data_IF_001187195130
#
_entry.id   IF_001187195130
#
_cell.length_a   1.000
_cell.length_b   1.000
_cell.length_c   1.000
_cell.angle_alpha   90.00
_cell.angle_beta   90.00
_cell.angle_gamma   90.00
#
_symmetry.space_group_name_H-M   'P 1'
#
loop_
_entity.id
_entity.type
_entity.pdbx_description
1 polymer ?
#
# COMPACT_ATOMS: atom_id res chain seq x y z
N UNK A 1 28.53 -31.49 -36.89
CA UNK A 1 28.48 -31.09 -35.59
C UNK A 1 29.06 -29.84 -35.01
N UNK A 2 29.27 -28.83 -35.41
CA UNK A 2 29.94 -27.82 -34.96
C UNK A 2 29.12 -26.38 -35.19
N UNK A 3 27.74 -26.32 -36.18
CA UNK A 3 26.94 -25.32 -36.44
C UNK A 3 26.29 -25.32 -35.02
N UNK A 4 26.00 -26.09 -34.00
CA UNK A 4 24.98 -25.87 -33.29
C UNK A 4 25.11 -25.63 -32.06
N UNK A 5 26.47 -25.62 -31.72
CA UNK A 5 27.23 -24.90 -30.97
C UNK A 5 27.15 -23.18 -30.50
N UNK A 6 27.14 -22.65 -31.67
CA UNK A 6 27.76 -20.96 -32.10
C UNK A 6 26.18 -20.98 -31.79
N UNK A 7 25.66 -21.21 -32.57
CA UNK A 7 23.87 -20.93 -32.01
C UNK A 7 23.35 -20.41 -30.93
N UNK A 8 23.55 -21.53 -29.65
CA UNK A 8 23.13 -21.88 -28.74
C UNK A 8 24.04 -20.48 -27.40
N UNK A 9 25.54 -20.44 -28.00
CA UNK A 9 26.18 -18.96 -27.44
C UNK A 9 25.58 -18.15 -27.66
N UNK A 10 24.99 -17.66 -29.00
CA UNK A 10 24.59 -16.44 -29.42
C UNK A 10 23.92 -16.17 -28.42
N UNK A 11 22.63 -16.98 -28.37
CA UNK A 11 20.99 -16.77 -27.73
C UNK A 11 21.44 -16.30 -26.11
N UNK A 12 22.74 -16.91 -25.24
CA UNK A 12 22.78 -16.75 -24.21
C UNK A 12 23.23 -15.78 -24.02
N UNK A 13 24.09 -15.38 -25.13
CA UNK A 13 25.26 -13.32 -24.89
C UNK A 13 24.32 -12.39 -24.78
N UNK A 14 22.50 -12.69 -25.95
CA UNK A 14 21.84 -11.35 -25.99
C UNK A 14 20.51 -11.86 -24.67
N UNK A 15 20.68 -12.69 -24.36
CA UNK A 15 20.08 -12.66 -22.77
C UNK A 15 20.25 -12.24 -22.02
N UNK A 16 21.19 -12.14 -21.19
CA UNK A 16 22.38 -11.44 -20.36
C UNK A 16 22.38 -10.17 -20.64
N UNK A 17 22.74 -9.24 -21.91
CA UNK A 17 22.79 -7.86 -22.97
C UNK A 17 21.64 -7.42 -22.38
N UNK A 18 20.45 -7.98 -22.75
CA UNK A 18 18.98 -7.47 -22.42
C UNK A 18 18.26 -7.01 -21.22
N UNK A 19 19.03 -8.45 -20.18
CA UNK A 19 18.94 -7.82 -18.89
C UNK A 19 19.42 -6.79 -17.89
N UNK A 20 20.91 -7.01 -18.61
CA UNK A 20 21.69 -6.18 -17.86
C UNK A 20 21.25 -4.40 -18.20
N UNK A 21 20.98 -4.46 -19.62
CA UNK A 21 19.88 -3.36 -20.39
C UNK A 21 18.94 -2.62 -19.20
N UNK A 22 18.23 -3.67 -18.89
CA UNK A 22 16.64 -3.60 -18.13
C UNK A 22 16.64 -2.77 -16.82
N UNK A 23 17.75 -3.33 -16.45
CA UNK A 23 18.53 -2.96 -15.06
C UNK A 23 18.54 -1.35 -15.16
N UNK A 24 19.41 -1.11 -15.80
CA UNK A 24 19.85 0.23 -15.81
C UNK A 24 18.86 0.96 -16.57
N UNK A 25 18.18 0.48 -17.08
CA UNK A 25 16.51 1.83 -17.36
C UNK A 25 15.73 1.85 -15.99
N UNK A 26 15.45 0.67 -15.39
CA UNK A 26 14.58 0.88 -13.81
C UNK A 26 15.72 1.66 -12.91
N UNK A 27 17.31 1.62 -12.73
CA UNK A 27 17.87 2.86 -11.54
C UNK A 27 17.32 3.53 -11.90
N UNK A 28 17.39 3.95 -13.38
CA UNK A 28 16.56 5.38 -13.76
C UNK A 28 15.44 6.02 -13.66
N UNK A 29 14.68 5.03 -12.90
CA UNK A 29 13.38 5.85 -12.44
C UNK A 29 13.03 5.53 -10.42
N UNK A 30 14.48 5.15 -10.15
CA UNK A 30 14.60 4.92 -8.72
C UNK A 30 15.70 6.04 -7.93
N UNK A 31 15.20 7.10 -7.42
CA UNK A 31 15.97 7.97 -6.34
C UNK A 31 16.12 7.93 -4.61
N UNK A 32 17.18 8.18 -4.76
CA UNK A 32 18.23 8.25 -3.12
C UNK A 32 17.29 9.34 -2.88
N UNK A 33 16.75 9.44 -1.44
CA UNK A 33 16.12 9.89 -0.79
C UNK A 33 16.98 10.34 0.91
N UNK A 34 17.03 11.47 0.56
CA UNK A 34 17.94 11.94 2.02
C UNK A 34 16.98 13.42 2.66
N UNK A 35 16.57 12.56 3.92
CA UNK A 35 15.73 13.65 4.80
C UNK A 35 15.93 13.76 6.27
N UNK A 36 15.62 15.11 6.81
CA UNK A 36 16.00 14.91 8.35
C UNK A 36 15.04 15.41 9.09
N UNK A 37 14.40 15.13 10.23
CA UNK A 37 13.57 15.24 11.32
C UNK A 37 14.52 14.90 12.39
N UNK A 38 13.85 15.81 13.35
CA UNK A 38 14.46 15.86 14.51
C UNK A 38 15.63 15.79 15.09
N UNK A 39 16.24 16.73 13.56
CA UNK A 39 18.25 16.42 13.58
C UNK A 39 18.94 15.50 13.17
N UNK A 40 18.06 14.56 13.19
CA UNK A 40 18.68 12.69 12.69
C UNK A 40 18.10 12.78 10.85
N UNK A 41 19.79 12.36 10.18
CA UNK A 41 19.52 12.43 9.14
C UNK A 41 18.88 10.96 8.67
N UNK A 42 17.92 10.91 7.61
CA UNK A 42 17.67 9.46 7.37
C UNK A 42 17.80 9.39 5.68
N UNK A 43 17.98 7.85 5.30
CA UNK A 43 18.04 7.53 4.26
C UNK A 43 16.86 6.37 3.63
N UNK A 44 16.72 7.01 2.32
CA UNK A 44 15.71 5.98 2.15
C UNK A 44 15.40 5.91 0.59
N UNK A 45 14.81 5.03 -0.10
CA UNK A 45 14.65 4.92 -1.89
C UNK A 45 12.94 5.53 -1.94
N UNK A 46 13.17 5.79 -3.28
CA UNK A 46 11.27 6.37 -3.85
C UNK A 46 11.55 6.30 -5.41
N UNK A 47 10.71 6.10 -6.05
CA UNK A 47 10.79 6.09 -7.44
C UNK A 47 9.85 6.54 -7.99
N UNK A 48 9.87 7.41 -9.37
CA UNK A 48 9.00 8.13 -10.55
C UNK A 48 7.88 7.28 -10.92
N UNK A 49 6.93 7.62 -10.68
CA UNK A 49 5.35 7.05 -11.57
C UNK A 49 4.51 8.05 -12.08
N UNK A 50 5.09 9.15 -12.10
CA UNK A 50 5.10 9.82 -13.04
C UNK A 50 6.13 11.22 -13.92
N UNK A 51 6.24 11.39 -14.92
CA UNK A 51 6.87 12.36 -15.72
C UNK A 51 5.70 13.39 -16.51
N UNK A 52 6.48 14.38 -15.82
CA UNK A 52 5.73 15.87 -16.80
C UNK A 52 6.80 16.46 -17.61
N UNK A 53 6.82 17.53 -18.82
CA UNK A 53 7.79 18.35 -18.98
C UNK A 53 8.93 19.26 -18.27
N UNK A 54 8.09 19.86 -16.61
CA UNK A 54 9.10 20.12 -15.51
C UNK A 54 8.95 19.59 -14.40
N UNK A 55 8.25 18.20 -14.14
CA UNK A 55 7.74 17.88 -12.55
C UNK A 55 8.03 16.33 -13.44
N UNK A 56 8.71 15.51 -11.74
CA UNK A 56 8.60 14.40 -11.25
C UNK A 56 7.95 13.92 -10.76
N UNK A 57 7.40 12.71 -10.62
CA UNK A 57 6.23 12.77 -9.32
C UNK A 57 6.96 11.33 -8.32
N UNK A 58 7.59 11.52 -7.13
CA UNK A 58 8.23 10.56 -7.17
C UNK A 58 7.20 9.66 -5.84
N UNK A 59 6.85 8.29 -5.51
CA UNK A 59 6.44 8.00 -4.33
C UNK A 59 7.63 7.08 -3.27
N UNK A 60 7.10 6.96 -2.17
CA UNK A 60 8.30 6.86 -1.14
C UNK A 60 7.16 5.91 -0.14
N UNK A 61 7.85 5.75 0.83
CA UNK A 61 7.44 5.50 2.22
C UNK A 61 7.45 6.73 2.66
N UNK A 62 6.19 6.49 3.32
CA UNK A 62 5.80 7.89 4.62
C UNK A 62 6.94 7.94 5.82
N UNK A 63 7.19 7.35 6.27
CA UNK A 63 8.12 7.33 7.45
C UNK A 63 9.67 8.16 6.94
N UNK A 64 10.23 7.86 5.30
CA UNK A 64 11.36 8.26 5.00
C UNK A 64 11.38 9.70 4.94
N UNK A 65 10.35 10.24 4.68
CA UNK A 65 10.47 11.77 4.70
C UNK A 65 9.47 12.45 5.76
N UNK A 66 8.76 11.93 6.63
CA UNK A 66 7.80 12.20 7.44
C UNK A 66 8.39 13.13 9.10
N UNK A 67 7.75 14.12 8.93
CA UNK A 67 8.74 15.25 9.76
C UNK A 67 9.98 16.44 8.63
N UNK A 68 10.22 15.82 7.41
CA UNK A 68 10.89 17.22 6.54
C UNK A 68 10.15 17.07 5.56
N UNK A 69 9.65 18.79 5.38
CA UNK A 69 8.30 19.07 3.55
C UNK A 69 9.27 19.00 2.86
N UNK A 70 10.99 19.18 2.71
CA UNK A 70 11.51 19.47 1.28
C UNK A 70 12.92 18.88 1.80
N UNK A 71 12.59 17.46 1.65
CA UNK A 71 14.00 16.01 1.59
C UNK A 71 14.67 16.35 0.08
N UNK A 72 15.77 16.04 -0.08
CA UNK A 72 16.45 15.83 -0.95
C UNK A 72 16.35 14.54 -1.68
N UNK A 73 16.37 15.07 -3.24
CA UNK A 73 16.56 13.91 -3.82
C UNK A 73 17.37 13.61 -4.76
N UNK A 74 18.25 12.33 -4.92
CA UNK A 74 18.78 12.62 -5.91
C UNK A 74 18.80 11.16 -6.85
N UNK A 75 18.93 11.70 -8.16
CA UNK A 75 18.64 11.19 -9.27
C UNK A 75 19.71 10.35 -9.80
N UNK A 76 20.12 8.54 -10.32
CA UNK A 76 20.67 8.19 -11.14
C UNK A 76 21.23 8.31 -11.72
N UNK A 77 20.69 8.93 -13.05
CA UNK A 77 21.14 9.89 -14.22
C UNK A 77 22.33 10.77 -13.25
N UNK A 78 21.81 11.45 -12.78
CA UNK A 78 22.77 12.80 -11.85
C UNK A 78 23.11 12.52 -10.67
N UNK A 79 24.21 11.95 -10.27
CA UNK A 79 24.63 11.33 -8.88
C UNK A 79 25.48 12.21 -8.21
N UNK A 80 25.18 12.31 -6.62
CA UNK A 80 25.93 13.59 -5.78
C UNK A 80 25.41 15.27 -6.08
N UNK A 81 24.33 14.92 -7.06
CA UNK A 81 23.96 16.67 -7.02
C UNK A 81 22.01 16.46 -6.40
N UNK A 82 22.17 16.36 -5.52
CA UNK A 82 21.09 16.32 -4.60
C UNK A 82 19.61 17.89 -4.92
N UNK A 83 18.85 17.34 -5.18
CA UNK A 83 17.72 18.55 -5.56
C UNK A 83 16.78 18.71 -4.16
N UNK A 84 16.43 19.72 -3.91
CA UNK A 84 15.04 19.80 -2.88
C UNK A 84 13.65 19.49 -4.00
N UNK A 85 13.03 18.42 -2.88
CA UNK A 85 11.49 17.94 -3.21
C UNK A 85 10.57 18.48 -2.46
N UNK A 86 9.50 18.52 -3.06
CA UNK A 86 8.11 19.18 -2.13
C UNK A 86 7.71 17.76 -1.67
N UNK A 87 7.21 17.70 -0.25
CA UNK A 87 6.70 16.47 -0.03
C UNK A 87 4.66 16.92 -0.21
N UNK A 88 4.18 16.56 -1.06
CA UNK A 88 2.88 16.84 -1.28
C UNK A 88 1.79 16.16 -0.69
N UNK A 89 1.37 15.04 -0.34
CA UNK A 89 1.18 14.15 0.39
C UNK A 89 1.75 13.04 1.41
N UNK A 90 1.38 13.05 2.28
CA UNK A 90 1.82 11.80 3.44
C UNK A 90 0.85 11.34 3.95
N UNK A 91 0.68 10.09 4.38
CA UNK A 91 -0.32 9.06 4.79
C UNK A 91 1.05 9.11 6.47
N UNK A 92 0.57 10.07 7.45
CA UNK A 92 1.74 10.21 8.10
C UNK A 92 0.93 9.29 9.74
N UNK A 93 1.58 9.39 10.75
CA UNK A 93 1.40 7.82 11.58
C UNK A 93 1.09 6.52 11.31
N UNK A 94 1.46 5.97 10.07
CA UNK A 94 0.86 4.86 9.73
C UNK A 94 2.61 4.06 9.36
N UNK A 95 3.69 3.19 9.81
CA UNK A 95 4.38 2.28 9.52
C UNK A 95 4.59 1.98 8.02
N UNK A 96 2.69 1.69 7.43
CA UNK A 96 2.99 1.49 6.11
C UNK A 96 2.21 2.66 4.96
N UNK A 97 2.26 3.55 5.49
CA UNK A 97 2.10 4.68 5.07
C UNK A 97 2.89 5.19 3.81
N UNK A 98 2.26 6.00 2.82
CA UNK A 98 2.86 6.72 1.48
C UNK A 98 3.14 7.72 1.65
N UNK A 99 4.30 8.10 1.00
CA UNK A 99 4.25 9.67 0.68
C UNK A 99 4.07 9.35 -1.06
N UNK A 100 3.97 11.03 -1.12
CA UNK A 100 4.19 11.64 -2.74
C UNK A 100 4.87 13.18 -2.84
N UNK A 101 5.96 12.88 -3.46
CA UNK A 101 6.97 13.78 -3.66
C UNK A 101 6.75 14.59 -4.82
N UNK A 102 7.18 15.43 -4.62
CA UNK A 102 7.20 16.35 -6.58
C UNK A 102 8.30 17.04 -6.44
N UNK A 103 9.48 17.00 -7.65
CA UNK A 103 10.74 17.65 -7.91
C UNK A 103 9.56 18.67 -8.93
N UNK A 104 10.12 19.74 -9.46
CA UNK A 104 9.97 20.86 -9.99
C UNK A 104 11.14 21.50 -10.67
N UNK A 105 10.98 22.24 -11.73
CA UNK A 105 11.87 22.73 -12.63
C UNK A 105 12.92 22.39 -13.67
N UNK A 106 13.18 22.21 -14.86
CA UNK A 106 14.09 21.86 -16.06
C UNK A 106 15.13 21.27 -15.37
N UNK A 107 15.95 22.32 -14.80
CA UNK A 107 16.87 22.46 -14.50
C UNK A 107 17.17 21.43 -13.40
N UNK A 108 16.55 20.91 -12.28
CA UNK A 108 15.83 20.09 -11.39
C UNK A 108 16.35 18.95 -11.92
N UNK A 109 15.56 18.46 -13.27
CA UNK A 109 15.75 17.23 -13.67
C UNK A 109 16.36 16.69 -14.81
N UNK A 110 16.91 16.03 -14.33
CA UNK A 110 18.24 15.27 -15.54
C UNK A 110 17.59 14.55 -16.72
N UNK A 111 18.26 14.44 -17.69
CA UNK A 111 18.25 13.72 -19.06
C UNK A 111 18.07 12.63 -18.56
N UNK A 112 17.12 11.56 -19.22
CA UNK A 112 17.18 10.09 -19.40
C UNK A 112 16.48 9.84 -17.79
N UNK A 113 15.55 10.52 -17.19
CA UNK A 113 14.90 9.76 -16.25
C UNK A 113 13.60 9.26 -16.98
N UNK A 114 13.29 7.90 -16.24
CA UNK A 114 12.31 7.21 -16.71
C UNK A 114 10.91 7.18 -15.40
N UNK A 115 9.80 6.88 -15.46
CA UNK A 115 8.68 6.68 -14.69
C UNK A 115 8.65 5.11 -14.72
N UNK A 116 8.78 4.53 -13.81
CA UNK A 116 8.78 2.88 -13.58
C UNK A 116 6.66 2.62 -13.69
N UNK A 117 6.41 1.73 -14.32
CA UNK A 117 4.86 1.01 -14.42
C UNK A 117 4.75 0.19 -13.29
N UNK A 118 3.32 0.28 -12.69
CA UNK A 118 3.45 0.15 -11.59
C UNK A 118 2.26 -1.64 -12.42
N UNK A 119 2.58 -2.78 -12.16
CA UNK A 119 1.98 -3.75 -12.70
C UNK A 119 1.14 -4.38 -11.64
N UNK A 120 0.98 -5.45 -11.37
CA UNK A 120 0.10 -5.82 -10.62
C UNK A 120 0.79 -6.88 -9.55
N UNK A 121 0.37 -7.15 -8.32
CA UNK A 121 0.68 -7.92 -7.55
C UNK A 121 0.24 -9.56 -7.28
N UNK A 122 -1.38 -9.14 -7.93
CA UNK A 122 -1.97 -10.33 -7.90
C UNK A 122 -1.34 -12.15 -8.73
N UNK A 123 -0.29 -11.66 -9.25
CA UNK A 123 0.17 -12.96 -10.28
C UNK A 123 1.61 -13.36 -8.87
N UNK A 124 1.98 -12.73 -7.84
CA UNK A 124 2.63 -13.56 -7.18
C UNK A 124 2.55 -14.46 -6.65
N UNK A 125 3.41 -15.70 -6.01
CA UNK A 125 3.02 -16.51 -5.55
C UNK A 125 4.04 -16.63 -4.71
N UNK A 126 3.76 -16.74 -2.98
CA UNK A 126 4.40 -16.96 -1.79
C UNK A 126 5.20 -18.14 -2.37
N UNK A 127 6.44 -17.77 -1.26
CA UNK A 127 7.23 -20.02 -1.83
C UNK A 127 7.99 -19.82 -2.41
N UNK A 128 7.53 -18.91 -4.07
CA UNK A 128 7.93 -19.42 -5.24
C UNK A 128 8.42 -18.18 -6.35
N UNK A 129 8.21 -17.22 -6.12
CA UNK A 129 8.32 -15.64 -6.63
C UNK A 129 10.15 -15.08 -6.23
N UNK A 130 10.25 -15.13 -7.21
CA UNK A 130 12.00 -14.21 -6.84
C UNK A 130 11.20 -12.78 -7.52
N UNK A 131 11.95 -11.79 -6.37
CA UNK A 131 11.81 -10.84 -7.26
C UNK A 131 12.88 -9.33 -6.87
N UNK A 132 13.23 -8.47 -7.93
CA UNK A 132 14.49 -7.53 -7.35
C UNK A 132 13.40 -5.94 -7.01
N UNK A 133 14.60 -5.99 -5.37
CA UNK A 133 14.41 -4.71 -4.53
C UNK A 133 15.54 -3.69 -5.26
N UNK A 134 15.36 -2.53 -5.35
CA UNK A 134 15.97 -1.34 -6.14
C UNK A 134 16.46 -0.28 -4.75
N UNK A 135 17.51 0.24 -4.27
CA UNK A 135 17.44 0.96 -3.02
C UNK A 135 19.20 1.11 -2.51
N UNK A 136 19.09 1.61 -1.64
CA UNK A 136 20.31 1.88 -0.80
C UNK A 136 20.72 1.46 0.80
N UNK A 137 20.79 0.32 0.73
CA UNK A 137 21.51 -0.93 2.14
C UNK A 137 22.34 0.20 2.38
N UNK A 138 22.42 0.11 3.89
CA UNK A 138 23.52 0.16 4.73
C UNK A 138 24.53 -0.13 4.42
N UNK A 139 25.95 1.00 4.12
CA UNK A 139 26.84 0.62 3.61
C UNK A 139 26.88 0.78 2.23
N UNK A 140 25.91 0.87 1.44
CA UNK A 140 26.20 0.61 -0.37
C UNK A 140 25.71 2.52 -0.47
N UNK A 141 26.46 2.77 -1.23
CA UNK A 141 26.37 4.26 -0.97
C UNK A 141 25.33 4.30 -2.75
N UNK A 142 25.10 3.45 -3.59
CA UNK A 142 24.87 3.33 -4.54
C UNK A 142 23.15 2.64 -5.00
N UNK A 143 23.09 2.49 -5.86
CA UNK A 143 21.53 1.99 -6.28
C UNK A 143 21.51 0.64 -6.36
N UNK A 144 21.85 -0.01 -4.82
CA UNK A 144 21.84 -1.63 -5.17
C UNK A 144 20.75 -2.30 -5.40
N UNK A 145 20.77 -3.29 -6.61
CA UNK A 145 19.78 -4.29 -6.80
C UNK A 145 19.87 -5.65 -5.92
N UNK A 146 18.77 -5.78 -5.33
CA UNK A 146 18.74 -7.09 -4.53
C UNK A 146 17.80 -7.88 -4.99
N UNK A 147 18.16 -8.77 -5.22
CA UNK A 147 17.28 -10.34 -5.07
C UNK A 147 16.40 -10.85 -4.05
N UNK A 148 15.01 -10.74 -3.95
CA UNK A 148 14.65 -11.32 -2.96
C UNK A 148 13.56 -12.23 -3.25
N UNK A 149 13.16 -13.28 -2.56
CA UNK A 149 12.26 -14.50 -2.76
C UNK A 149 10.94 -13.48 -1.97
N UNK A 150 9.73 -13.52 -2.64
CA UNK A 150 8.34 -13.59 -2.34
C UNK A 150 8.03 -15.01 -0.90
N UNK A 151 7.90 -14.47 0.41
CA UNK A 151 7.80 -15.65 1.19
C UNK A 151 6.38 -15.96 1.40
N UNK A 152 5.50 -15.10 1.27
CA UNK A 152 4.06 -15.16 1.39
C UNK A 152 3.05 -14.06 1.41
N UNK A 153 2.28 -13.95 0.75
CA UNK A 153 0.86 -12.68 0.46
C UNK A 153 0.14 -12.57 1.50
N UNK A 154 0.23 -11.94 2.54
CA UNK A 154 -0.20 -11.54 3.77
C UNK A 154 -1.17 -9.78 4.06
N UNK A 155 -2.66 -10.28 3.71
CA UNK A 155 -3.32 -8.85 3.87
C UNK A 155 -2.94 -7.71 2.56
N UNK A 156 -2.40 -6.59 3.29
CA UNK A 156 -1.58 -5.71 2.40
C UNK A 156 -0.40 -5.59 2.14
N UNK A 157 0.06 -6.56 2.55
CA UNK A 157 2.10 -7.16 2.58
C UNK A 157 2.42 -7.91 1.85
N UNK A 158 3.41 -7.75 0.80
CA UNK A 158 4.53 -8.52 0.04
C UNK A 158 5.41 -8.98 1.09
N UNK A 159 5.63 -10.01 2.01
CA UNK A 159 6.61 -10.59 2.70
C UNK A 159 7.57 -10.91 2.03
N UNK A 160 8.88 -10.53 1.90
CA UNK A 160 10.24 -10.71 1.55
C UNK A 160 11.16 -11.49 1.82
N UNK A 161 12.01 -12.01 1.56
CA UNK A 161 13.00 -12.60 2.53
C UNK A 161 14.15 -11.59 3.73
N UNK A 162 14.80 -12.26 4.23
CA UNK A 162 15.71 -11.25 5.35
C UNK A 162 17.25 -10.51 4.73
N UNK A 163 17.02 -10.59 3.31
CA UNK A 163 17.96 -10.16 2.39
C UNK A 163 17.75 -8.80 2.54
N UNK A 164 16.71 -7.90 2.85
CA UNK A 164 16.81 -6.28 2.73
C UNK A 164 17.01 -6.07 3.86
N UNK A 165 17.72 -4.90 3.91
CA UNK A 165 18.09 -3.66 5.06
C UNK A 165 17.82 -2.58 5.15
N UNK A 166 18.15 -1.67 6.16
CA UNK A 166 17.68 -0.21 6.11
C UNK A 166 17.97 0.69 5.15
N UNK A 167 17.73 1.79 4.08
CA UNK A 167 17.91 2.17 3.22
C UNK A 167 16.87 1.38 1.90
N UNK A 168 16.31 0.70 1.82
CA UNK A 168 15.63 -0.18 0.62
C UNK A 168 14.19 0.42 1.12
N UNK A 169 14.07 1.01 2.26
CA UNK A 169 12.31 2.17 2.39
C UNK A 169 12.09 2.53 1.02
N UNK A 170 10.61 2.89 0.74
CA UNK A 170 10.38 3.51 0.05
C UNK A 170 10.94 2.94 -2.01
N UNK A 171 11.89 2.01 -1.92
CA UNK A 171 11.97 1.67 -3.21
C UNK A 171 11.44 0.44 -3.86
N UNK A 172 11.04 0.35 -4.44
CA UNK A 172 10.34 -0.53 -5.85
C UNK A 172 10.80 -1.90 -5.21
N UNK A 173 9.81 -2.67 -5.37
CA UNK A 173 9.99 -4.03 -5.88
C UNK A 173 9.61 -4.55 -6.93
N UNK A 174 10.48 -5.02 -7.80
CA UNK A 174 10.09 -5.38 -9.33
C UNK A 174 10.15 -6.60 -9.76
N UNK A 175 9.21 -7.26 -10.58
CA UNK A 175 8.89 -8.20 -11.42
C UNK A 175 8.84 -7.56 -12.36
N UNK A 176 9.36 -8.69 -13.70
CA UNK A 176 8.95 -8.60 -15.37
C UNK A 176 9.27 -7.50 -15.59
N UNK A 177 9.91 -6.23 -15.10
CA UNK A 177 10.13 -5.09 -15.24
C UNK A 177 8.81 -4.52 -15.14
N UNK A 178 8.75 -4.70 -14.30
CA UNK A 178 7.11 -3.42 -13.76
C UNK A 178 7.35 -3.66 -11.77
N UNK A 179 6.77 -2.48 -11.59
CA UNK A 179 6.73 -2.41 -9.94
C UNK A 179 5.58 -3.22 -9.55
N UNK A 180 5.83 -4.77 -8.52
CA UNK A 180 4.73 -5.23 -8.10
C UNK A 180 4.24 -4.91 -6.66
N UNK A 181 5.46 -4.01 -6.07
CA UNK A 181 5.32 -3.36 -4.50
C UNK A 181 6.29 -2.36 -4.46
N UNK A 182 6.26 -1.91 -3.06
CA UNK A 182 7.15 -0.76 -2.48
C UNK A 182 7.62 -1.06 -1.06
N UNK A 183 8.91 -1.18 -0.88
CA UNK A 183 9.27 -1.77 0.53
C UNK A 183 9.15 -0.85 1.65
N UNK A 184 8.29 -1.31 2.45
CA UNK A 184 7.87 -0.13 3.74
C UNK A 184 9.23 -0.55 4.74
N UNK A 185 9.75 -1.78 4.84
CA UNK A 185 10.88 -2.02 5.88
C UNK A 185 10.90 -3.59 6.28
N UNK A 186 11.32 -3.71 7.57
CA UNK A 186 11.41 -4.71 8.19
C UNK A 186 10.53 -4.96 9.39
N UNK A 187 10.32 -6.41 9.57
CA UNK A 187 9.45 -6.84 10.30
C UNK A 187 10.15 -8.38 10.95
N UNK A 188 10.89 -8.48 12.28
CA UNK A 188 11.51 -9.46 12.21
C UNK A 188 12.37 -10.31 11.67
N UNK A 189 13.03 -9.38 11.08
CA UNK A 189 13.96 -9.49 9.90
C UNK A 189 13.87 -10.00 8.28
N UNK A 190 12.18 -10.22 8.58
CA UNK A 190 12.10 -10.28 6.68
C UNK A 190 11.45 -8.78 6.40
N UNK A 191 11.66 -8.35 4.96
CA UNK A 191 11.41 -7.77 4.23
C UNK A 191 9.52 -7.90 4.21
N UNK A 192 9.25 -5.97 4.23
CA UNK A 192 7.74 -5.66 4.24
C UNK A 192 7.43 -5.03 3.07
N UNK A 193 6.64 -5.18 1.92
CA UNK A 193 5.99 -4.14 0.75
C UNK A 193 4.79 -4.44 0.66
N UNK A 194 4.51 -3.04 0.32
CA UNK A 194 2.99 -2.93 0.11
C UNK A 194 2.49 -2.87 -1.65
N UNK A 195 1.55 -3.86 -1.74
CA UNK A 195 1.67 -3.95 -2.92
C UNK A 195 0.85 -2.90 -3.78
N UNK A 196 1.63 -3.29 -4.84
CA UNK A 196 1.46 -2.22 -6.56
C UNK A 196 0.35 -1.78 -6.63
N UNK A 197 -0.50 -2.33 -6.31
CA UNK A 197 -2.25 -2.44 -6.50
C UNK A 197 -2.67 -0.78 -5.42
N UNK A 198 -2.20 -1.20 -4.26
CA UNK A 198 -2.55 -0.32 -3.30
C UNK A 198 -1.71 1.10 -3.62
N UNK A 199 -0.70 0.80 -3.78
CA UNK A 199 -0.03 2.29 -4.52
C UNK A 199 -0.80 2.41 -5.30
N UNK A 200 -1.07 2.24 -6.51
CA UNK A 200 -2.00 3.18 -7.59
C UNK A 200 -3.59 3.44 -6.93
N UNK A 201 -4.32 2.54 -5.93
CA UNK A 201 -5.06 3.51 -5.38
C UNK A 201 -4.44 4.35 -4.74
N UNK A 202 -3.60 4.78 -3.93
CA UNK A 202 -3.31 5.55 -3.20
C UNK A 202 -3.00 6.94 -4.10
N UNK A 203 -1.71 6.56 -4.88
CA UNK A 203 -1.67 7.81 -5.67
C UNK A 203 -3.22 8.42 -6.90
N UNK A 204 -3.70 7.82 -7.18
CA UNK A 204 -4.99 7.98 -7.58
C UNK A 204 -5.88 9.03 -6.92
N UNK A 205 -6.07 8.45 -5.63
CA UNK A 205 -6.86 9.10 -4.68
C UNK A 205 -6.05 10.78 -4.35
N UNK A 206 -4.91 10.69 -4.95
CA UNK A 206 -4.26 11.51 -4.24
C UNK A 206 -4.56 12.52 -5.91
N UNK A 207 -4.82 12.06 -6.42
CA UNK A 207 -5.18 13.18 -8.01
C UNK A 207 -3.99 12.79 -8.95
N UNK A 208 -3.17 11.69 -8.85
CA UNK A 208 -2.15 11.39 -9.60
C UNK A 208 -2.93 10.39 -10.72
N UNK A 209 -3.05 11.30 -11.65
CA UNK A 209 -3.19 10.16 -13.64
C UNK A 209 -2.14 9.08 -13.96
N UNK A 210 -2.42 7.83 -13.19
CA UNK A 210 -1.56 7.03 -13.69
C UNK A 210 -1.94 6.19 -15.17
N UNK A 211 -0.51 5.95 -15.90
CA UNK A 211 -1.32 4.70 -17.05
C UNK A 211 -1.82 3.96 -16.71
N UNK A 212 -2.71 3.26 -17.11
CA UNK A 212 -3.85 1.91 -17.10
C UNK A 212 -3.41 1.16 -16.52
N UNK A 213 -3.29 -0.16 -15.67
CA UNK A 213 -2.64 -1.25 -15.59
C UNK A 213 -2.87 -2.10 -16.65
N UNK A 214 -1.41 -2.39 -17.04
CA UNK A 214 -1.37 -3.41 -17.92
C UNK A 214 -2.52 -4.66 -17.91
N UNK A 215 -3.19 -4.92 -19.03
CA UNK A 215 -3.58 -6.23 -18.74
C UNK A 215 -2.87 -7.81 -18.60
N UNK A 216 -3.00 -8.33 -17.56
CA UNK A 216 -2.26 -9.28 -17.85
C UNK A 216 -2.35 -9.93 -18.83
N UNK A 217 -1.44 -10.17 -20.08
CA UNK A 217 -1.50 -10.89 -20.79
C UNK A 217 -2.12 -12.15 -20.84
N UNK A 218 -3.45 -12.71 -21.53
CA UNK A 218 -3.88 -13.88 -21.16
C UNK A 218 -3.45 -14.68 -22.44
N UNK A 219 -2.29 -15.87 -22.02
CA UNK A 219 -1.84 -16.78 -22.73
C UNK A 219 -3.00 -17.05 -24.09
N UNK A 220 -2.46 -16.90 -25.27
CA UNK A 220 -3.54 -17.22 -26.73
C UNK A 220 -4.37 -18.50 -26.36
N UNK A 221 -5.52 -18.62 -26.19
CA UNK A 221 -6.47 -19.79 -25.92
C UNK A 221 -6.56 -20.35 -27.64
N UNK A 222 -6.30 -20.86 -28.29
CA UNK A 222 -6.61 -21.29 -29.91
C UNK A 222 -8.21 -21.35 -29.63
N UNK A 223 -8.51 -20.62 -31.15
CA UNK A 223 -9.71 -20.02 -32.04
C UNK A 223 -10.57 -21.25 -31.78
N UNK A 224 -11.71 -21.22 -31.02
CA UNK A 224 -12.59 -22.17 -31.42
C UNK A 224 -13.55 -21.90 -32.58
N UNK A 225 -13.66 -22.93 -33.22
CA UNK A 225 -14.98 -22.35 -34.61
C UNK A 225 -15.98 -21.91 -34.13
N UNK A 226 -16.41 -20.92 -34.72
CA UNK A 226 -17.88 -20.53 -35.34
C UNK A 226 -18.53 -20.20 -33.92
N UNK A 227 -18.89 -18.66 -33.97
CA UNK A 227 -20.11 -18.83 -32.96
C UNK A 227 -20.01 -16.62 -33.43
N UNK A 228 -21.27 -16.28 -34.12
CA UNK A 228 -21.96 -15.34 -34.61
C UNK A 228 -21.79 -13.99 -33.81
N UNK A 229 -20.89 -12.88 -34.04
CA UNK A 229 -20.55 -11.87 -33.69
C UNK A 229 -21.74 -10.93 -33.61
N UNK A 230 -22.44 -10.64 -32.17
CA UNK A 230 -22.81 -9.27 -31.79
C UNK A 230 -21.86 -7.97 -31.58
N UNK A 231 -21.89 -6.83 -31.72
CA UNK A 231 -21.45 -5.68 -31.59
C UNK A 231 -20.92 -5.76 -30.30
N UNK A 232 -19.57 -5.50 -30.10
CA UNK A 232 -19.14 -5.37 -28.46
C UNK A 232 -19.50 -4.08 -27.67
N UNK A 233 -19.93 -3.97 -26.63
CA UNK A 233 -19.82 -3.06 -26.05
C UNK A 233 -18.70 -2.35 -25.66
N UNK A 234 -18.71 -0.71 -25.14
CA UNK A 234 -17.21 -0.22 -25.20
C UNK A 234 -16.46 -0.70 -24.24
N UNK A 235 -15.20 -0.82 -24.30
CA UNK A 235 -14.55 -1.55 -23.26
C UNK A 235 -13.86 -0.36 -22.74
N UNK A 236 -13.76 -0.52 -21.15
CA UNK A 236 -13.58 0.35 -20.40
C UNK A 236 -14.24 0.39 -18.33
N UNK A 237 -15.44 -0.29 -18.50
CA UNK A 237 -15.87 -0.42 -17.01
C UNK A 237 -15.89 -1.81 -16.63
N UNK A 238 -15.06 -2.25 -15.37
CA UNK A 238 -14.94 -3.49 -14.79
C UNK A 238 -16.69 -3.80 -14.58
N UNK A 239 -16.92 -5.20 -14.20
CA UNK A 239 -18.14 -5.91 -14.31
C UNK A 239 -18.78 -5.56 -12.84
N UNK A 240 -18.30 -4.93 -11.62
CA UNK A 240 -18.51 -4.27 -10.58
C UNK A 240 -17.96 -2.84 -10.22
N UNK A 241 -19.34 -2.08 -9.99
CA UNK A 241 -19.16 -0.80 -9.76
C UNK A 241 -19.41 -0.45 -8.42
N UNK A 242 -18.52 0.82 -7.60
CA UNK A 242 -18.68 0.58 -6.51
C UNK A 242 -18.82 2.32 -6.28
N UNK A 243 -19.48 2.69 -5.66
CA UNK A 243 -20.12 3.90 -5.27
C UNK A 243 -19.20 5.14 -4.68
N UNK A 244 -18.44 4.32 -3.92
CA UNK A 244 -17.23 4.91 -2.76
C UNK A 244 -16.01 3.46 -3.02
N UNK A 245 -14.61 4.24 -3.69
CA UNK A 245 -13.34 3.88 -3.33
C UNK A 245 -12.88 4.31 -1.80
N UNK A 246 -13.21 5.22 -1.18
CA UNK A 246 -12.62 5.06 0.06
C UNK A 246 -13.83 6.03 0.75
N UNK A 247 -14.05 5.50 2.63
CA UNK A 247 -14.48 5.72 3.56
C UNK A 247 -13.77 6.63 4.60
N UNK A 248 -14.16 7.86 4.63
CA UNK A 248 -13.65 8.85 5.57
C UNK A 248 -14.62 8.55 7.18
N UNK A 249 -13.81 8.01 8.16
CA UNK A 249 -14.75 7.99 9.25
C UNK A 249 -14.57 9.23 10.05
N UNK A 250 -13.40 10.09 9.46
CA UNK A 250 -13.46 11.12 10.73
C UNK A 250 -12.78 10.64 11.93
N UNK A 251 -13.10 11.47 13.24
CA UNK A 251 -12.71 11.65 14.34
C UNK A 251 -14.17 10.91 14.89
N UNK A 252 -13.43 9.67 15.89
CA UNK A 252 -14.23 8.86 16.62
C UNK A 252 -14.18 8.41 17.54
N UNK A 253 -14.93 8.59 18.76
CA UNK A 253 -14.32 8.19 20.08
C UNK A 253 -13.89 6.56 19.99
N UNK A 254 -13.13 5.98 21.12
CA UNK A 254 -12.28 4.72 21.10
C UNK A 254 -13.44 3.84 21.80
N UNK A 255 -13.66 2.99 21.15
CA UNK A 255 -14.80 2.07 21.65
C UNK A 255 -15.67 2.31 21.56
N UNK A 256 -16.17 3.12 20.68
CA UNK A 256 -17.42 3.50 19.90
C UNK A 256 -17.44 3.35 18.20
N UNK A 257 -18.65 2.64 17.97
CA UNK A 257 -18.71 2.32 16.59
C UNK A 257 -19.39 3.16 15.93
N UNK A 258 -18.78 3.44 14.50
CA UNK A 258 -19.61 4.14 13.21
C UNK A 258 -19.68 3.33 12.68
N UNK A 259 -20.64 2.95 11.61
CA UNK A 259 -21.19 2.58 10.00
C UNK A 259 -20.90 3.10 8.88
N UNK A 260 -20.42 3.25 8.23
CA UNK A 260 -20.77 3.58 6.05
C UNK A 260 -21.40 2.24 5.38
N UNK A 261 -21.84 3.17 4.52
CA UNK A 261 -22.57 1.95 3.53
C UNK A 261 -21.89 2.71 2.10
N UNK A 262 -21.48 1.16 1.27
CA UNK A 262 -21.21 1.38 0.23
C UNK A 262 -21.89 0.59 -0.36
N UNK A 263 -22.34 0.80 -1.84
CA UNK A 263 -23.28 0.21 -2.92
C UNK A 263 -22.24 -0.35 -4.06
N UNK A 264 -22.74 -1.88 -4.65
CA UNK A 264 -21.60 -2.38 -5.03
C UNK A 264 -22.80 -2.85 -6.23
N UNK A 265 -22.80 -2.78 -7.27
CA UNK A 265 -23.38 -2.54 -8.34
C UNK A 265 -23.00 -3.46 -9.77
N UNK A 266 -23.81 -4.54 -9.74
CA UNK A 266 -23.38 -5.35 -11.27
C UNK A 266 -23.47 -4.60 -12.36
N UNK A 267 -22.68 -4.43 -13.16
CA UNK A 267 -22.80 -3.33 -14.85
C UNK A 267 -22.58 -4.78 -15.76
N UNK A 268 -22.13 -6.22 -15.31
CA UNK A 268 -22.16 -7.04 -16.11
C UNK A 268 -23.36 -7.67 -16.48
N UNK A 269 -23.26 -8.33 -18.02
CA UNK A 269 -24.64 -8.68 -18.93
C UNK A 269 -25.22 -10.23 -17.67
N UNK A 270 -24.66 -10.77 -16.93
CA UNK A 270 -24.83 -12.06 -16.15
C UNK A 270 -24.49 -12.29 -14.62
N UNK A 271 -25.21 -12.58 -13.94
CA UNK A 271 -25.69 -12.49 -12.44
C UNK A 271 -23.71 -12.69 -11.76
N UNK A 272 -23.42 -11.54 -10.83
CA UNK A 272 -22.35 -11.78 -10.20
C UNK A 272 -22.58 -11.84 -8.37
N UNK A 273 -21.43 -12.27 -7.97
CA UNK A 273 -21.07 -12.96 -6.74
C UNK A 273 -20.20 -12.13 -5.97
N UNK A 274 -20.14 -11.56 -4.64
CA UNK A 274 -18.55 -10.79 -4.02
C UNK A 274 -18.54 -12.63 -3.28
N UNK A 275 -17.63 -13.46 -4.18
CA UNK A 275 -16.77 -14.35 -3.19
C UNK A 275 -15.80 -14.37 -2.37
N UNK A 276 -15.34 -13.38 -1.98
CA UNK A 276 -14.44 -12.83 -0.57
C UNK A 276 -14.76 -11.75 -0.26
N UNK A 277 -14.68 -11.29 0.74
CA UNK A 277 -14.38 -9.90 1.74
C UNK A 277 -12.73 -10.02 2.55
N UNK A 278 -12.32 -9.03 2.12
CA UNK A 278 -11.09 -9.31 3.16
C UNK A 278 -10.63 -8.08 3.39
N UNK A 279 -10.48 -7.80 4.69
CA UNK A 279 -10.29 -6.06 5.80
C UNK A 279 -8.76 -7.12 6.36
N UNK A 280 -7.67 -5.85 5.44
CA UNK A 280 -6.23 -6.03 6.46
C UNK A 280 -5.92 -5.45 7.91
N UNK A 281 -7.05 -4.71 8.50
CA UNK A 281 -6.80 -4.21 10.07
C UNK A 281 -8.07 -4.78 10.60
N UNK A 282 -8.72 -5.83 10.97
CA UNK A 282 -9.74 -6.68 11.72
C UNK A 282 -10.08 -5.94 13.24
N UNK A 283 -9.15 -5.55 13.57
CA UNK A 283 -8.35 -4.72 15.15
C UNK A 283 -9.86 -3.63 15.35
N UNK A 284 -9.72 -2.50 14.11
CA UNK A 284 -10.30 -1.39 14.33
C UNK A 284 -11.61 -1.51 13.21
N UNK A 285 -11.53 -2.10 11.84
CA UNK A 285 -12.91 -2.18 11.10
C UNK A 285 -13.19 -3.63 10.90
N UNK A 286 -14.66 -3.65 10.57
CA UNK A 286 -15.37 -4.74 10.24
C UNK A 286 -16.09 -4.48 8.89
N UNK A 287 -16.38 -5.93 7.64
CA UNK A 287 -17.04 -5.31 6.51
C UNK A 287 -18.24 -6.56 6.96
N UNK A 288 -19.35 -6.73 6.12
CA UNK A 288 -20.36 -7.35 6.11
C UNK A 288 -21.78 -7.16 5.09
N UNK A 289 -21.79 -7.78 4.30
CA UNK A 289 -23.39 -8.09 3.92
C UNK A 289 -22.79 -8.52 1.89
N UNK A 290 -23.43 -8.69 0.88
CA UNK A 290 -23.25 -9.17 -0.08
C UNK A 290 -22.48 -10.06 -0.80
N UNK A 291 -21.89 -10.91 0.75
CA UNK A 291 -20.89 -12.23 0.48
C UNK A 291 -21.94 -13.38 0.01
N UNK A 292 -21.64 -13.74 -0.99
CA UNK A 292 -22.12 -15.49 -1.49
C UNK A 292 -23.23 -14.59 -2.05
N UNK A 293 -24.43 -13.86 -2.18
CA UNK A 293 -25.30 -13.23 -2.47
C UNK A 293 -25.25 -12.85 -4.12
N UNK A 294 -26.17 -13.28 -5.17
CA UNK A 294 -26.38 -13.35 -6.60
C UNK A 294 -26.49 -11.86 -6.47
N UNK A 295 -26.13 -10.84 -7.29
CA UNK A 295 -26.30 -9.43 -7.31
C UNK A 295 -26.66 -9.52 -8.92
N UNK A 296 -28.03 -9.34 -9.66
CA UNK A 296 -28.72 -9.41 -10.71
C UNK A 296 -28.03 -8.49 -11.56
N UNK A 297 -28.40 -8.44 -12.76
CA UNK A 297 -27.54 -7.58 -14.22
C UNK A 297 -28.03 -5.78 -13.81
N UNK A 298 -27.19 -5.09 -13.56
CA UNK A 298 -28.18 -3.61 -13.25
C UNK A 298 -28.43 -3.70 -11.63
N UNK A 299 -28.89 -4.34 -10.99
CA UNK A 299 -28.33 -4.62 -9.65
C UNK A 299 -27.63 -3.98 -8.16
N UNK A 300 -28.23 -3.58 -7.33
CA UNK A 300 -26.68 -3.45 -6.31
C UNK A 300 -27.35 -4.06 -5.13
N UNK A 301 -26.15 -4.39 -4.30
CA UNK A 301 -26.08 -5.22 -2.73
C UNK A 301 -25.35 -4.00 -2.16
N UNK A 302 -25.50 -4.17 -0.74
CA UNK A 302 -25.22 -2.98 0.15
C UNK A 302 -24.43 -3.32 1.07
N UNK A 303 -22.89 -3.15 1.11
CA UNK A 303 -21.82 -3.52 2.17
C UNK A 303 -21.98 -2.60 2.93
N UNK A 304 -22.16 -2.85 4.41
CA UNK A 304 -21.75 -1.94 5.62
C UNK A 304 -19.76 -2.41 5.68
N UNK A 305 -19.52 -1.12 6.24
CA UNK A 305 -17.97 -1.23 6.36
C UNK A 305 -18.19 -0.39 8.30
N UNK A 306 -17.83 -0.84 9.40
CA UNK A 306 -17.82 -0.41 10.47
C UNK A 306 -16.28 -0.14 11.15
N UNK A 307 -16.10 1.17 11.74
CA UNK A 307 -14.85 1.48 11.92
C UNK A 307 -14.99 1.59 13.94
N UNK A 308 -14.59 1.11 14.76
CA UNK A 308 -14.22 1.12 15.84
C UNK A 308 -13.20 1.07 16.76
N UNK A 309 -12.09 2.33 16.43
CA UNK A 309 -10.84 2.29 17.04
C UNK A 309 -10.58 1.87 18.60
N UNK A 310 -9.71 1.38 18.82
CA UNK A 310 -9.37 0.42 20.00
C UNK A 310 -8.75 1.41 20.96
N UNK A 311 -7.75 2.62 20.32
CA UNK A 311 -6.68 3.29 21.14
C UNK A 311 -7.14 4.86 20.26
N UNK A 312 -6.23 5.61 20.93
CA UNK A 312 -5.79 6.53 20.20
C UNK A 312 -5.72 7.13 19.00
N UNK A 313 -5.42 7.36 17.81
CA UNK A 313 -4.86 7.66 16.70
C UNK A 313 -5.03 7.30 15.98
N UNK A 314 -4.06 7.51 14.16
CA UNK A 314 -4.78 6.98 13.33
C UNK A 314 -5.22 5.87 12.90
N UNK A 315 -6.19 5.26 12.12
CA UNK A 315 -6.62 3.71 11.75
C UNK A 315 -6.68 4.11 10.45
N UNK A 316 -6.26 3.02 9.70
CA UNK A 316 -6.39 2.87 8.06
C UNK A 316 -6.48 1.29 8.22
N UNK A 317 -7.90 0.80 7.04
CA UNK A 317 -8.25 -0.46 6.74
C UNK A 317 -8.05 -0.49 4.74
N UNK A 318 -7.65 -1.49 4.43
CA UNK A 318 -8.07 -1.97 3.25
C UNK A 318 -9.02 -2.80 2.79
N UNK A 319 -9.94 -2.75 2.78
CA UNK A 319 -11.54 -3.40 1.87
C UNK A 319 -10.74 -4.34 0.44
N UNK A 320 -10.61 -5.29 0.56
CA UNK A 320 -10.41 -6.17 -0.49
C UNK A 320 -11.61 -6.79 -1.24
N UNK A 321 -12.33 -6.44 -1.91
CA UNK A 321 -13.78 -7.14 -2.58
C UNK A 321 -13.57 -8.20 -3.87
N UNK A 322 -13.78 -9.23 -3.78
CA UNK A 322 -13.73 -10.12 -4.99
C UNK A 322 -14.77 -10.59 -5.78
N UNK A 323 -15.38 -10.60 -6.71
CA UNK A 323 -16.14 -11.09 -7.44
C UNK A 323 -16.02 -11.98 -8.46
N UNK A 324 -17.35 -12.84 -8.70
CA UNK A 324 -16.99 -13.75 -10.02
C UNK A 324 -17.07 -13.51 -11.10
N UNK A 325 -17.15 -12.19 -11.50
CA UNK A 325 -16.79 -11.59 -13.08
C UNK A 325 -15.66 -11.72 -13.33
N UNK A 326 -14.96 -10.22 -12.33
CA UNK A 326 -13.32 -9.70 -12.75
C UNK A 326 -12.68 -10.48 -11.85
N UNK A 327 -11.38 -10.70 -12.64
CA UNK A 327 -10.15 -11.72 -12.45
C UNK A 327 -9.29 -10.55 -11.30
N UNK A 328 -9.62 -9.10 -11.75
CA UNK A 328 -8.88 -8.37 -10.19
C UNK A 328 -10.22 -8.07 -9.02
N UNK A 329 -9.24 -7.78 -7.98
CA UNK A 329 -9.88 -7.32 -6.78
C UNK A 329 -10.08 -5.85 -7.13
N UNK A 330 -11.59 -5.53 -6.37
CA UNK A 330 -11.85 -3.99 -5.87
C UNK A 330 -11.41 -3.78 -4.68
N UNK A 331 -11.17 -2.52 -4.45
CA UNK A 331 -10.41 -2.24 -3.45
C UNK A 331 -11.19 -0.45 -2.53
N UNK A 332 -11.34 -0.85 -1.64
CA UNK A 332 -11.82 0.63 -0.58
C UNK A 332 -11.12 0.83 0.61
N UNK A 333 -10.28 1.87 0.46
CA UNK A 333 -10.11 2.18 1.74
C UNK A 333 -10.49 2.61 2.78
N UNK A 334 -10.40 2.42 3.87
CA UNK A 334 -11.27 2.92 5.13
C UNK A 334 -10.58 3.68 6.26
N UNK A 335 -10.26 4.69 6.67
CA UNK A 335 -10.04 5.49 6.95
C UNK A 335 -10.58 6.19 8.30
N UNK A 336 -9.56 6.49 9.70
CA UNK A 336 -10.57 7.20 10.91
C UNK A 336 -9.40 7.58 12.00
N UNK A 337 -9.60 8.17 12.63
CA UNK A 337 -9.05 9.05 13.80
C UNK A 337 -9.68 8.40 15.06
N UNK A 338 -9.33 7.66 16.00
CA UNK A 338 -9.26 7.30 17.60
C UNK A 338 -9.56 8.43 18.26
N UNK A 339 -10.15 9.42 18.57
CA UNK A 339 -10.14 10.05 19.69
C UNK A 339 -10.67 9.79 20.78
N UNK A 340 -9.40 10.00 22.25
CA UNK A 340 -10.01 9.78 23.61
C UNK A 340 -9.46 11.33 24.36
N UNK A 341 -10.33 11.67 25.04
CA UNK A 341 -9.93 12.86 26.09
C UNK A 341 -9.29 12.36 27.56
N UNK A 342 -8.99 11.23 27.87
CA UNK A 342 -7.90 10.95 28.99
C UNK A 342 -8.51 9.14 28.90
N UNK A 343 -8.09 8.44 29.99
CA UNK A 343 -7.80 7.45 30.20
C UNK A 343 -9.17 6.83 30.85
N UNK A 344 -9.87 5.64 30.99
CA UNK A 344 -10.47 4.91 31.87
C UNK A 344 -10.12 3.59 32.52
N UNK A 345 -10.01 3.95 34.13
CA UNK A 345 -9.76 2.75 34.93
C UNK A 345 -10.75 1.81 35.47
N UNK A 346 -10.52 0.42 34.66
CA UNK A 346 -12.21 -0.42 34.82
C UNK A 346 -11.17 -1.88 35.13
N UNK A 347 -11.47 -2.60 35.75
CA UNK A 347 -11.23 -4.18 36.46
C UNK A 347 -9.86 -4.32 36.08
N UNK A 348 -8.78 -2.75 36.75
CA UNK A 348 -7.68 -3.29 37.02
C UNK A 348 -7.01 -2.83 35.27
N UNK A 349 -7.28 -2.40 34.30
CA UNK A 349 -6.59 -2.28 33.28
C UNK A 349 -7.19 -0.77 32.49
N UNK A 350 -6.52 0.01 31.97
CA UNK A 350 -6.79 1.06 31.08
C UNK A 350 -7.01 1.02 30.12
N UNK A 351 -7.82 2.14 29.78
CA UNK A 351 -8.76 2.05 28.96
C UNK A 351 -8.64 3.53 28.17
N UNK A 352 -7.91 4.06 26.96
CA UNK A 352 -7.82 5.63 26.21
C UNK A 352 -9.85 5.76 25.66
N UNK A 353 -10.30 6.39 26.23
CA UNK A 353 -11.63 6.73 26.11
C UNK A 353 -12.13 8.00 26.63
N UNK A 354 -13.21 8.31 26.71
CA UNK A 354 -13.35 9.57 27.04
C UNK A 354 -14.32 9.52 28.10
N UNK A 355 -14.95 10.87 29.05
CA UNK A 355 -15.31 10.49 30.65
C UNK A 355 -16.98 10.14 30.52
N UNK A 356 -17.52 9.90 29.45
CA UNK A 356 -18.84 9.74 29.48
C UNK A 356 -18.99 8.16 28.74
N UNK A 357 -18.07 7.58 28.48
CA UNK A 357 -17.64 6.38 27.95
C UNK A 357 -17.26 5.25 29.04
N UNK A 358 -16.83 6.00 29.65
CA UNK A 358 -15.76 5.72 31.36
C UNK A 358 -16.84 5.01 31.75
N UNK A 359 -17.75 6.29 32.25
CA UNK A 359 -19.17 6.16 33.52
C UNK A 359 -20.17 5.13 32.61
N UNK A 360 -20.17 4.74 31.64
CA UNK A 360 -21.26 3.61 30.83
C UNK A 360 -20.64 2.61 31.60
N UNK A 361 -19.04 2.07 31.74
CA UNK A 361 -18.91 1.13 31.90
C UNK A 361 -18.68 1.00 33.32
N UNK A 362 -19.18 2.00 34.18
CA UNK A 362 -18.67 2.24 35.72
C UNK A 362 -17.11 2.18 35.78
N UNK A 363 -16.25 2.54 35.21
CA UNK A 363 -14.98 2.71 35.33
C UNK A 363 -14.70 4.19 36.00
N UNK A 364 -13.23 4.00 36.22
CA UNK A 364 -12.84 5.48 37.07
C UNK A 364 -11.76 6.73 36.04
N UNK A 365 -12.43 7.81 35.63
CA UNK A 365 -11.61 8.83 34.35
C UNK A 365 -10.67 9.62 35.07
N UNK A 366 -9.74 9.56 34.34
CA UNK A 366 -8.69 10.48 34.34
C UNK A 366 -8.21 11.28 33.73
N UNK A 367 -8.38 12.57 33.38
CA UNK A 367 -7.39 13.34 32.22
C UNK A 367 -6.49 13.48 32.18
N UNK A 368 -5.21 12.65 31.26
CA UNK A 368 -3.81 12.82 31.25
C UNK A 368 -3.29 12.97 29.54
N UNK A 369 -2.24 13.94 30.00
CA UNK A 369 -1.07 14.53 29.26
C UNK A 369 0.55 13.92 29.75
N UNK A 370 0.12 13.33 31.24
CA UNK A 370 1.38 12.81 31.56
C UNK A 370 1.73 11.89 32.66
N UNK A 371 1.07 10.70 32.59
CA UNK A 371 1.21 9.70 33.75
C UNK A 371 0.17 9.35 34.56
N UNK A 372 -1.22 9.32 34.29
CA UNK A 372 -2.51 9.30 35.14
C UNK A 372 -2.22 7.76 35.26
N UNK A 373 -1.45 7.10 36.36
CA UNK A 373 -1.63 5.88 37.12
C UNK A 373 -2.85 5.19 37.61
N UNK A 374 -3.72 4.08 36.97
CA UNK A 374 -4.76 3.78 37.36
C UNK A 374 -3.99 2.92 38.75
N UNK A 375 -4.17 3.84 39.98
CA UNK A 375 -3.29 2.61 41.18
C UNK A 375 -4.73 2.80 41.92
N UNK A 376 -4.91 1.38 42.47
CA UNK A 376 -5.43 1.04 43.84
C UNK A 376 -4.32 1.62 45.05
N UNK A 377 -4.45 1.68 45.83
CA UNK A 377 -3.41 2.02 47.19
C UNK A 377 -2.92 0.68 47.15
N UNK A 378 -1.67 0.60 46.86
CA UNK A 378 -0.65 -0.81 47.25
C UNK A 378 -0.22 -1.76 45.89
N UNK A 379 -0.95 -1.53 44.91
CA UNK A 379 -0.67 -2.62 43.69
C UNK A 379 -0.01 -2.04 42.23
N UNK A 380 0.78 -2.46 41.14
CA UNK A 380 1.49 -2.16 40.48
C UNK A 380 0.64 -1.20 40.00
N UNK A 381 1.89 -0.70 38.41
CA UNK A 381 0.61 -0.06 37.30
C UNK A 381 -0.07 -1.11 36.55
N UNK A 382 -1.09 -0.77 36.20
CA UNK A 382 -2.31 -2.14 35.52
C UNK A 382 -1.52 -1.56 33.94
N UNK A 383 -1.58 -2.78 33.30
CA UNK A 383 -1.21 -2.61 32.17
C UNK A 383 -2.45 -2.18 30.83
N UNK A 384 -1.70 -1.39 30.19
CA UNK A 384 -2.75 -1.16 29.10
C UNK A 384 -2.95 -1.87 27.88
N UNK A 385 -4.49 -2.01 28.28
CA UNK A 385 -5.41 -2.79 26.89
C UNK A 385 -5.47 -2.74 25.65
N UNK A 386 -5.27 -3.25 24.81
CA UNK A 386 -5.58 -3.15 23.45
C UNK A 386 -6.69 -2.88 23.47
N UNK A 387 -7.68 -4.15 23.41
CA UNK A 387 -9.42 -4.34 23.88
C UNK A 387 -9.96 -3.40 24.18
N UNK A 388 -11.25 -2.94 23.64
CA UNK A 388 -12.17 -2.17 24.14
C UNK A 388 -13.01 -3.04 25.09
N UNK A 389 -13.08 -2.24 26.47
CA UNK A 389 -14.07 -3.06 27.80
C UNK A 389 -15.32 -3.86 27.46
N UNK A 390 -15.92 -5.17 27.52
CA UNK A 390 -17.25 -5.23 27.36
C UNK A 390 -18.51 -4.53 27.73
N UNK A 391 -19.24 -4.22 26.90
CA UNK A 391 -20.73 -3.30 26.63
C UNK A 391 -21.35 -4.31 27.60
N UNK A 392 -22.11 -3.74 28.99
CA UNK A 392 -23.11 -4.52 29.08
C UNK A 392 -24.78 -4.10 28.29
#
# INVERSE_FOLDING_TARGET
>A
MRLGLMIAAWLVLNSVGAYAQDIETLRAGVVKISSVSEGKRKTGAGFIVKLEPNIAYIVTAAHVVEGDPAPQVEFFTRQNVPVKAEVRKIEGGDLQGLALMVVRGAENLPPGLVSLKLGTSALLKGGGDQVSAIGFPSGVASWGVLRVNVVTLEGRNIVLSKDLEEGNSGGPVIKDNQVVGLVMGLNQGFGLAVPASIVRTVLTNWGVTLPAEPLAAVAPQQPAKDATVAPAPPSGVGSLALDANRLEFGEQEVCVTQEKRIQLTNRSPDPLRISRLTLDDPRAFSAQGCLNEPIAPGESCTLSVKFMPKSKGGFQGLLTILNSADSQPHFVIAGGVGAAEGVCCWYGYVYSMNKESCRSISGYFGVNELGFQCRRPRIQPYPIRPDCPPRK
#
